data_IF_944086152308
#
_entry.id   IF_944086152308
#
_cell.length_a   1.000
_cell.length_b   1.000
_cell.length_c   1.000
_cell.angle_alpha   90.00
_cell.angle_beta   90.00
_cell.angle_gamma   90.00
#
_symmetry.space_group_name_H-M   'P 1'
#
loop_
_entity.id
_entity.type
_entity.pdbx_description
1 polymer ?
#
# COMPACT_ATOMS: atom_id res chain seq x y z
N UNK A 1 1.57 -0.16 4.16
CA UNK A 1 2.49 1.01 4.61
C UNK A 1 3.43 0.56 5.61
N UNK A 2 3.21 0.42 6.81
CA UNK A 2 4.47 0.34 8.05
C UNK A 2 4.57 -1.42 8.02
N UNK A 3 3.71 -2.68 7.39
CA UNK A 3 4.40 -3.65 7.44
C UNK A 3 4.26 -4.11 6.62
N UNK A 4 5.04 -3.55 5.28
CA UNK A 4 5.57 -3.19 4.63
C UNK A 4 7.09 -3.48 4.01
N UNK A 5 7.54 -4.21 3.66
CA UNK A 5 9.33 -4.12 3.70
C UNK A 5 10.00 -2.99 2.19
N UNK A 6 10.83 -2.16 2.88
CA UNK A 6 11.19 -1.00 2.53
C UNK A 6 12.20 -1.36 1.42
N UNK A 7 12.18 -1.48 0.27
CA UNK A 7 13.73 -1.83 -0.39
C UNK A 7 14.78 -1.49 0.01
N UNK A 8 15.05 0.11 0.39
CA UNK A 8 16.05 1.28 1.00
C UNK A 8 16.60 0.11 2.54
N UNK A 9 16.36 -0.21 3.14
CA UNK A 9 16.21 -0.66 4.30
C UNK A 9 16.42 -2.30 4.68
N UNK A 10 15.96 -3.04 3.71
CA UNK A 10 15.35 -4.08 3.67
C UNK A 10 14.43 -4.59 4.30
N UNK A 11 14.02 -3.50 5.45
CA UNK A 11 12.85 -4.67 6.59
C UNK A 11 11.87 -3.31 6.95
N UNK A 12 10.90 -3.93 7.04
CA UNK A 12 9.18 -2.99 7.29
C UNK A 12 9.29 -2.10 8.65
N UNK A 13 8.60 -1.16 8.73
CA UNK A 13 9.13 0.09 9.72
C UNK A 13 8.75 -0.70 10.22
N UNK A 14 7.69 -1.22 10.58
CA UNK A 14 6.54 -2.02 12.00
C UNK A 14 7.97 -2.86 12.85
N UNK A 15 8.24 -3.55 12.28
CA UNK A 15 9.59 -4.14 12.64
C UNK A 15 10.33 -3.60 13.11
N UNK A 16 11.45 -2.64 12.24
CA UNK A 16 12.11 -1.74 13.19
C UNK A 16 11.49 -0.99 14.78
N UNK A 17 10.68 -0.86 14.22
CA UNK A 17 10.09 0.15 15.92
C UNK A 17 9.29 -0.93 17.04
N UNK A 18 9.39 -2.19 16.31
CA UNK A 18 8.42 -3.24 18.05
C UNK A 18 9.00 -4.66 17.80
N UNK A 19 10.52 -5.00 16.88
CA UNK A 19 11.03 -6.12 16.98
C UNK A 19 10.35 -7.24 16.39
N UNK A 20 9.21 -6.84 15.88
CA UNK A 20 7.89 -7.94 15.64
C UNK A 20 7.32 -7.57 14.38
N UNK A 21 6.78 -8.38 13.15
CA UNK A 21 5.64 -8.63 12.49
C UNK A 21 4.19 -8.85 12.71
N UNK A 22 3.12 -7.76 12.82
CA UNK A 22 1.90 -8.31 13.54
C UNK A 22 1.41 -9.63 12.95
N UNK A 23 0.76 -10.17 13.16
CA UNK A 23 0.23 -11.45 12.75
C UNK A 23 -1.06 -10.92 11.65
N UNK A 24 -1.07 -11.76 10.53
CA UNK A 24 -2.46 -11.94 9.08
C UNK A 24 -3.39 -11.90 10.17
N UNK A 25 -4.69 -11.19 9.48
CA UNK A 25 -5.94 -11.30 10.15
C UNK A 25 -5.97 -13.21 9.90
N UNK A 26 -6.68 -13.88 10.91
CA UNK A 26 -7.26 -14.93 10.57
C UNK A 26 -8.17 -14.91 9.98
N UNK A 27 -8.86 -15.84 8.63
CA UNK A 27 -10.08 -15.26 7.73
C UNK A 27 -11.04 -16.42 8.06
N UNK A 28 -10.75 -16.98 8.88
CA UNK A 28 -11.62 -18.19 9.60
C UNK A 28 -12.75 -17.75 10.11
N UNK A 29 -14.38 -18.30 9.84
CA UNK A 29 -15.31 -17.55 10.43
C UNK A 29 -15.53 -18.40 12.15
N UNK A 30 -15.43 -17.08 12.77
CA UNK A 30 -16.05 -17.32 14.19
C UNK A 30 -16.94 -18.54 14.20
N UNK A 31 -16.32 -19.70 14.71
CA UNK A 31 -17.32 -21.10 15.23
C UNK A 31 -18.95 -20.54 16.11
N UNK A 32 -19.72 -21.21 15.59
CA UNK A 32 -21.27 -20.62 16.08
C UNK A 32 -21.12 -20.61 17.21
N UNK A 33 -20.40 -21.20 18.37
CA UNK A 33 -20.23 -21.12 19.58
C UNK A 33 -19.60 -20.13 20.36
N UNK A 34 -19.44 -19.37 19.19
CA UNK A 34 -18.28 -17.93 19.58
C UNK A 34 -19.54 -17.04 20.23
N UNK A 35 -18.72 -16.10 21.05
CA UNK A 35 -20.08 -14.61 21.48
C UNK A 35 -20.31 -13.89 20.66
N UNK A 36 -21.72 -13.39 20.81
CA UNK A 36 -21.92 -13.05 19.34
C UNK A 36 -21.03 -11.65 19.03
N UNK A 37 -20.77 -10.76 20.48
CA UNK A 37 -19.93 -9.24 20.28
C UNK A 37 -18.40 -9.65 19.46
N UNK A 38 -17.63 -10.68 19.94
CA UNK A 38 -16.65 -11.14 19.60
C UNK A 38 -16.64 -11.26 17.89
N UNK A 39 -17.85 -11.79 17.50
CA UNK A 39 -18.18 -12.00 15.99
C UNK A 39 -18.21 -11.20 15.41
N UNK A 40 -19.30 -10.19 16.01
CA UNK A 40 -19.02 -8.60 15.05
C UNK A 40 -18.24 -7.77 14.71
N UNK A 41 -17.49 -7.76 16.04
CA UNK A 41 -16.02 -6.96 15.84
C UNK A 41 -15.02 -7.56 14.73
N UNK A 42 -14.99 -8.65 14.93
CA UNK A 42 -14.22 -9.63 13.81
C UNK A 42 -14.46 -9.46 12.41
N UNK A 43 -16.00 -9.47 12.22
CA UNK A 43 -16.97 -9.05 10.91
C UNK A 43 -16.04 -7.71 10.29
N UNK A 44 -16.98 -6.73 11.03
CA UNK A 44 -16.86 -5.41 11.23
C UNK A 44 -14.61 -4.90 10.77
N UNK A 45 -13.81 -5.55 11.46
CA UNK A 45 -12.72 -5.38 11.22
C UNK A 45 -12.46 -6.00 9.92
N UNK A 46 -13.19 -7.14 9.63
CA UNK A 46 -12.71 -8.05 7.97
C UNK A 46 -13.17 -7.08 6.98
N UNK A 47 -14.27 -6.69 6.89
CA UNK A 47 -15.36 -5.79 6.00
C UNK A 47 -14.11 -4.36 5.86
N UNK A 48 -14.21 -3.82 6.64
CA UNK A 48 -12.91 -2.35 7.06
C UNK A 48 -11.58 -2.55 5.89
N UNK A 49 -11.12 -4.08 6.17
CA UNK A 49 -10.14 -4.32 5.85
C UNK A 49 -9.83 -4.36 4.02
N UNK A 50 -11.20 -5.17 3.81
CA UNK A 50 -11.72 -5.23 2.52
C UNK A 50 -11.94 -4.24 1.68
N UNK A 51 -12.98 -2.98 1.99
CA UNK A 51 -13.18 -2.07 1.73
C UNK A 51 -11.56 -0.90 1.65
N UNK A 52 -10.65 -0.90 2.75
CA UNK A 52 -9.81 0.13 2.59
C UNK A 52 -9.05 -0.37 1.24
N UNK A 53 -9.00 -2.22 1.12
CA UNK A 53 -7.94 -2.67 -0.16
C UNK A 53 -8.46 -1.93 -1.69
N UNK A 54 -9.74 -2.31 -1.66
CA UNK A 54 -10.37 -1.39 -2.62
C UNK A 54 -10.22 -0.17 -3.34
N UNK A 55 -10.38 1.05 -1.88
CA UNK A 55 -10.13 2.55 -1.92
C UNK A 55 -8.92 2.44 -2.35
N UNK A 56 -7.71 1.52 -1.63
CA UNK A 56 -6.15 2.09 -2.31
C UNK A 56 -6.38 1.42 -3.87
N UNK A 57 -6.80 0.60 -4.29
CA UNK A 57 -6.70 0.25 -5.63
C UNK A 57 -7.34 1.15 -6.46
N UNK A 58 -8.26 2.35 -6.29
CA UNK A 58 -9.47 3.04 -7.28
C UNK A 58 -8.54 4.03 -6.63
N UNK A 59 -7.71 4.53 -5.50
CA UNK A 59 -6.65 5.50 -5.99
C UNK A 59 -5.57 5.11 -6.64
N UNK A 60 -4.78 4.08 -6.73
CA UNK A 60 -3.83 3.94 -7.46
C UNK A 60 -4.45 4.05 -9.24
N UNK A 61 -5.37 4.00 -9.72
CA UNK A 61 -6.10 4.27 -10.66
C UNK A 61 -6.03 5.90 -11.01
N UNK A 62 -6.37 6.10 -10.30
CA UNK A 62 -6.49 7.90 -10.22
C UNK A 62 -5.08 8.77 -10.31
N UNK A 63 -4.19 8.37 -9.51
CA UNK A 63 -2.87 8.93 -8.96
C UNK A 63 -2.22 8.51 -10.48
N UNK A 64 -2.28 7.50 -10.86
CA UNK A 64 -1.63 6.89 -12.05
C UNK A 64 -2.42 7.82 -13.39
N UNK A 65 -3.54 8.08 -13.88
CA UNK A 65 -3.83 8.76 -14.69
C UNK A 65 -3.80 10.30 -14.32
N UNK A 66 -3.70 10.77 -13.03
CA UNK A 66 -3.13 12.13 -12.81
C UNK A 66 -1.70 12.92 -13.41
N UNK A 67 -0.51 11.36 -12.65
CA UNK A 67 0.45 11.34 -13.18
C UNK A 67 0.97 11.72 -14.23
N UNK A 68 0.39 10.90 -15.12
CA UNK A 68 0.57 10.50 -16.58
C UNK A 68 -0.25 11.65 -17.40
N UNK A 69 -1.23 12.52 -16.64
CA UNK A 69 -1.37 13.46 -17.64
C UNK A 69 -1.11 15.35 -17.72
N UNK A 70 0.57 14.85 -16.91
CA UNK A 70 1.52 15.49 -17.68
C UNK A 70 2.55 15.09 -18.43
N UNK A 71 3.03 13.71 -17.99
CA UNK A 71 3.84 13.32 -18.71
C UNK A 71 3.71 13.53 -20.31
N UNK A 72 5.25 13.86 -20.63
CA UNK A 72 5.11 14.43 -22.32
C UNK A 72 5.98 13.32 -23.03
N UNK A 73 6.07 12.75 -23.81
CA UNK A 73 6.97 11.89 -24.06
C UNK A 73 8.52 13.02 -23.97
N UNK A 74 9.40 11.95 -23.78
CA UNK A 74 10.83 12.41 -24.02
C UNK A 74 11.08 12.56 -25.66
N UNK A 75 11.43 13.31 -25.82
CA UNK A 75 11.81 13.48 -27.83
C UNK A 75 13.52 12.73 -28.14
N UNK A 76 14.02 12.82 -26.73
CA UNK A 76 15.44 12.35 -26.88
C UNK A 76 16.01 11.06 -27.10
N UNK A 77 16.50 10.73 -28.13
CA UNK A 77 17.10 9.50 -28.68
C UNK A 77 18.59 8.70 -27.85
N UNK A 78 18.94 7.43 -28.10
CA UNK A 78 20.36 7.20 -27.31
C UNK A 78 21.51 8.07 -28.03
N UNK A 79 22.14 9.18 -27.55
CA UNK A 79 23.24 9.73 -27.75
C UNK A 79 23.17 11.28 -28.30
N UNK A 80 21.45 11.31 -27.66
CA UNK A 80 21.33 12.85 -27.70
C UNK A 80 22.65 13.42 -26.22
N UNK A 81 23.17 14.62 -26.70
CA UNK A 81 23.38 15.68 -26.03
C UNK A 81 22.53 16.48 -25.63
N UNK A 82 22.02 16.94 -24.37
CA UNK A 82 21.01 17.66 -23.25
C UNK A 82 21.62 18.59 -22.32
N UNK A 83 21.22 19.90 -21.95
CA UNK A 83 21.61 20.79 -21.40
C UNK A 83 21.31 20.70 -19.84
N UNK A 84 21.57 19.70 -18.97
CA UNK A 84 20.71 19.99 -17.59
C UNK A 84 21.04 21.29 -16.89
N UNK A 85 20.12 22.00 -16.13
CA UNK A 85 19.81 22.96 -15.25
C UNK A 85 20.29 22.41 -13.89
N UNK A 86 21.37 23.07 -13.33
CA UNK A 86 22.09 22.24 -12.17
C UNK A 86 21.24 23.45 -11.14
N UNK A 87 20.79 24.36 -11.21
CA UNK A 87 20.36 25.26 -10.26
C UNK A 87 19.31 24.50 -8.76
N UNK A 88 20.12 24.50 -7.67
CA UNK A 88 19.17 24.01 -6.75
C UNK A 88 18.19 25.24 -6.02
#
# INVERSE_FOLDING_TARGET
INSARSESTGYAPFFLNTGRMPRSMIWDSADKSEYPSVRNFALQRKLAIIAAHDCILAARVKQTHDANKRRRPAPFTEGDLVYLSTKN
#
